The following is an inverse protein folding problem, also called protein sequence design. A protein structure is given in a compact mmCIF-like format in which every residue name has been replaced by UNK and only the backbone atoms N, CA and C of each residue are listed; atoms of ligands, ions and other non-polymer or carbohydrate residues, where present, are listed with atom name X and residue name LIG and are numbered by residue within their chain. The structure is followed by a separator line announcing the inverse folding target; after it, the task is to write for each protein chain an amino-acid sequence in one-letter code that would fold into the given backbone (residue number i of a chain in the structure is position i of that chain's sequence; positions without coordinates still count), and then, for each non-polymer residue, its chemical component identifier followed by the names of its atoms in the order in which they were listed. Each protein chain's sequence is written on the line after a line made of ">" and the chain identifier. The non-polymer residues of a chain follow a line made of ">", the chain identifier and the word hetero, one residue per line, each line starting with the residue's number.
data_IF_679217602555
#
_entry.id   IF_679217602555
#
_cell.length_a   1.000
_cell.length_b   1.000
_cell.length_c   1.000
_cell.angle_alpha   90.00
_cell.angle_beta   90.00
_cell.angle_gamma   90.00
#
_symmetry.space_group_name_H-M   'P 1'
#
loop_
_entity.id
_entity.type
_entity.pdbx_description
1 polymer ?
#
# COMPACT_ATOMS: atom_id res chain seq x y z
N UNK A 1 -4.09 -20.05 -5.23
CA UNK A 1 -2.58 -19.83 -4.63
C UNK A 1 -2.78 -18.53 -3.98
N UNK A 2 -2.93 -18.65 -2.71
CA UNK A 2 -2.75 -17.54 -1.60
C UNK A 2 -1.76 -16.68 -1.96
N UNK A 3 -2.01 -15.61 -2.32
CA UNK A 3 -0.42 -14.84 -2.64
C UNK A 3 0.07 -14.03 -1.52
N UNK A 4 -0.46 -14.27 -0.41
CA UNK A 4 -0.21 -14.05 0.93
C UNK A 4 -1.11 -13.56 2.11
N UNK A 5 -1.00 -14.15 3.42
CA UNK A 5 -2.34 -14.16 4.11
C UNK A 5 -2.18 -11.76 4.21
N UNK A 6 -1.03 -11.08 4.55
CA UNK A 6 -1.05 -10.01 4.32
C UNK A 6 -1.93 -9.50 2.89
N UNK A 7 -1.55 -9.97 2.03
CA UNK A 7 -2.37 -8.77 0.73
C UNK A 7 -3.50 -9.65 0.92
N UNK A 8 -4.24 -10.75 1.52
CA UNK A 8 -5.59 -10.96 1.40
C UNK A 8 -6.14 -10.23 2.40
N UNK A 9 -5.21 -9.94 3.74
CA UNK A 9 -6.17 -9.46 4.56
C UNK A 9 -6.20 -7.44 3.85
N UNK A 10 -5.21 -6.83 3.36
CA UNK A 10 -5.71 -5.76 2.89
C UNK A 10 -7.20 -5.42 1.72
N UNK A 11 -7.11 -6.93 1.14
CA UNK A 11 -7.50 -7.14 -0.09
C UNK A 11 -9.08 -7.30 0.08
N UNK A 12 -9.10 -8.34 1.39
CA UNK A 12 -10.92 -8.22 1.83
C UNK A 12 -11.34 -6.75 2.55
N UNK A 13 -10.26 -6.35 3.08
CA UNK A 13 -10.73 -4.66 3.88
C UNK A 13 -11.13 -4.12 2.44
N UNK A 14 -10.72 -3.75 1.52
CA UNK A 14 -10.70 -3.29 -0.01
C UNK A 14 -12.17 -3.73 -0.09
N UNK A 15 -12.30 -4.59 -0.29
CA UNK A 15 -13.53 -5.36 -0.89
C UNK A 15 -14.85 -5.07 -0.13
N UNK A 16 -14.71 -4.90 1.05
CA UNK A 16 -15.70 -4.81 2.02
C UNK A 16 -15.86 -3.27 2.22
N UNK A 17 -15.28 -2.24 2.00
CA UNK A 17 -15.09 -1.07 2.62
C UNK A 17 -15.06 0.06 1.10
N UNK A 18 -14.65 -0.76 -0.08
CA UNK A 18 -14.27 0.12 -1.39
C UNK A 18 -13.02 1.31 -1.30
N UNK A 19 -12.26 0.72 -0.18
CA UNK A 19 -11.27 1.95 -0.36
C UNK A 19 -10.12 1.43 -0.56
N UNK A 20 -9.14 2.01 -1.15
CA UNK A 20 -8.24 1.38 -2.58
C UNK A 20 -7.17 1.56 -1.65
N UNK A 21 -6.34 0.68 -1.19
CA UNK A 21 -5.48 -0.02 -0.68
C UNK A 21 -3.64 -0.67 -1.82
N UNK A 22 -2.90 0.01 -1.08
CA UNK A 22 -1.35 -1.01 -1.47
C UNK A 22 -0.83 -0.85 -0.51
N UNK A 23 -0.08 -2.80 -0.56
CA UNK A 23 0.28 -3.67 0.10
C UNK A 23 2.39 -3.33 0.00
N UNK A 24 3.06 -2.71 1.12
CA UNK A 24 4.28 -2.96 0.34
C UNK A 24 5.20 -3.41 1.69
N UNK A 25 6.21 -4.39 1.42
CA UNK A 25 7.14 -4.77 2.44
C UNK A 25 7.78 -4.36 3.15
N UNK A 26 8.21 -3.34 4.15
CA UNK A 26 8.59 -2.53 4.98
C UNK A 26 9.96 -2.51 5.18
N UNK A 27 10.91 -3.65 4.93
CA UNK A 27 11.89 -3.80 4.73
C UNK A 27 12.59 -3.76 3.52
N UNK A 28 11.89 -3.26 2.50
CA UNK A 28 12.51 -3.52 1.10
C UNK A 28 12.28 -1.83 1.05
N UNK A 29 11.74 -0.97 1.64
CA UNK A 29 11.50 0.21 1.51
C UNK A 29 12.41 1.54 2.31
N UNK A 30 13.33 2.00 1.22
CA UNK A 30 14.05 2.98 1.78
C UNK A 30 13.96 3.93 1.93
N UNK A 31 14.43 4.72 3.17
CA UNK A 31 14.25 5.76 3.43
C UNK A 31 12.80 6.78 3.87
N UNK A 32 12.80 7.68 3.61
CA UNK A 32 11.40 8.22 4.09
C UNK A 32 10.15 8.41 2.99
N UNK A 33 8.87 7.89 3.35
CA UNK A 33 8.00 7.53 2.65
C UNK A 33 7.45 8.76 2.62
N UNK A 34 7.12 9.54 1.02
CA UNK A 34 6.60 10.65 0.54
C UNK A 34 5.66 10.59 -0.09
N UNK A 35 4.21 11.49 0.36
CA UNK A 35 2.88 11.69 -0.57
C UNK A 35 3.13 12.50 -1.93
N UNK A 36 3.04 12.51 -2.43
CA UNK A 36 3.40 13.39 -4.13
C UNK A 36 2.35 13.41 -4.98
N UNK A 37 2.47 14.50 -5.76
CA UNK A 37 1.76 14.74 -7.22
C UNK A 37 2.63 14.19 -8.53
N UNK A 38 2.20 13.20 -9.41
CA UNK A 38 3.04 12.33 -10.56
C UNK A 38 3.49 13.73 -11.28
N UNK A 39 4.52 13.99 -12.06
CA UNK A 39 4.83 15.04 -12.89
C UNK A 39 4.76 13.78 -14.11
N UNK A 40 4.41 12.74 -14.49
CA UNK A 40 4.11 12.27 -15.89
C UNK A 40 5.90 12.13 -16.27
N UNK A 41 6.65 12.38 -15.63
CA UNK A 41 8.31 12.21 -15.97
C UNK A 41 9.26 10.57 -15.06
N UNK A 42 8.61 10.45 -13.86
CA UNK A 42 8.85 9.37 -12.96
C UNK A 42 8.82 8.27 -13.75
N UNK A 43 8.91 6.95 -13.33
CA UNK A 43 9.50 5.70 -13.95
C UNK A 43 9.65 4.35 -12.67
N UNK A 44 8.62 3.54 -12.74
CA UNK A 44 8.93 2.47 -12.07
C UNK A 44 8.99 1.26 -12.50
N UNK A 45 8.96 0.45 -12.09
CA UNK A 45 8.83 -1.15 -12.45
C UNK A 45 7.67 -1.84 -11.61
N UNK A 46 6.98 -1.50 -12.36
CA UNK A 46 4.96 -2.68 -11.74
C UNK A 46 6.01 -3.72 -11.35
N UNK A 47 4.74 -4.27 -10.06
CA UNK A 47 4.60 -6.05 -10.36
C UNK A 47 4.58 -6.80 -11.31
N UNK A 48 4.51 -6.71 -12.30
CA UNK A 48 4.48 -7.57 -13.80
C UNK A 48 5.81 -7.25 -14.55
N UNK A 49 6.58 -6.75 -13.80
CA UNK A 49 7.91 -6.25 -14.32
C UNK A 49 8.27 -5.45 -15.19
N UNK A 50 7.39 -4.75 -15.96
CA UNK A 50 7.29 -3.59 -17.08
C UNK A 50 7.85 -2.36 -15.98
N UNK A 51 8.33 -1.54 -16.94
CA UNK A 51 8.61 -0.13 -16.53
C UNK A 51 7.28 0.61 -16.62
N UNK A 52 6.86 1.47 -16.24
CA UNK A 52 5.44 2.02 -16.43
C UNK A 52 5.87 3.72 -16.14
N UNK A 53 5.39 4.44 -17.54
CA UNK A 53 5.81 5.78 -16.78
C UNK A 53 4.28 6.13 -15.85
N UNK A 54 4.49 6.98 -14.74
CA UNK A 54 3.16 7.55 -13.81
C UNK A 54 2.14 8.41 -14.75
N UNK A 55 1.32 9.07 -14.50
CA UNK A 55 0.59 9.54 -14.73
C UNK A 55 -0.07 10.79 -14.37
N UNK A 56 0.73 12.46 -15.64
CA UNK A 56 0.44 13.34 -14.40
C UNK A 56 -0.68 13.41 -13.74
N UNK A 57 -0.30 14.31 -12.65
CA UNK A 57 -1.42 14.38 -11.91
C UNK A 57 -2.03 13.43 -11.08
N UNK A 58 -1.59 12.06 -11.38
CA UNK A 58 -1.78 10.67 -10.24
C UNK A 58 -0.76 11.02 -8.96
N UNK A 59 -1.85 10.55 -7.72
CA UNK A 59 -1.50 10.59 -6.61
C UNK A 59 -0.39 9.33 -6.58
N UNK A 60 0.66 9.93 -6.01
CA UNK A 60 2.06 8.24 -5.63
C UNK A 60 2.33 8.78 -4.32
N UNK A 61 3.06 7.38 -4.20
CA UNK A 61 3.86 7.08 -2.93
C UNK A 61 4.86 6.74 -3.41
N UNK A 62 6.08 7.65 -2.50
CA UNK A 62 7.60 7.51 -2.82
C UNK A 62 8.39 7.31 -1.94
N UNK A 63 9.62 6.34 -2.04
CA UNK A 63 10.05 6.58 -0.79
C UNK A 63 11.80 7.14 -1.69
N UNK A 64 12.78 7.42 -0.64
CA UNK A 64 14.15 8.03 -1.01
C UNK A 64 14.97 7.28 -2.88
N UNK A 65 14.33 6.03 -3.49
CA UNK A 65 15.23 5.69 -4.03
C UNK A 65 13.89 6.12 -4.98
N UNK A 66 12.64 5.09 -4.84
CA UNK A 66 11.59 5.53 -6.28
C UNK A 66 10.17 5.39 -5.80
N UNK A 67 9.65 5.82 -7.06
CA UNK A 67 7.74 4.85 -6.60
C UNK A 67 7.47 3.95 -6.09
N UNK A 68 6.56 3.83 -4.56
CA UNK A 68 6.02 2.71 -4.58
C UNK A 68 4.62 2.25 -5.10
N UNK A 69 4.35 3.18 -4.82
CA UNK A 69 3.12 2.95 -5.77
C UNK A 69 2.22 4.42 -6.53
N UNK A 70 1.59 3.72 -7.85
CA UNK A 70 0.61 5.15 -8.34
C UNK A 70 -0.96 4.35 -7.86
N UNK A 71 -2.20 5.29 -8.11
CA UNK A 71 -3.55 5.33 -7.87
C UNK A 71 -3.94 4.67 -9.01
N UNK A 72 -3.04 5.27 -10.81
CA UNK A 72 -3.39 4.85 -11.84
C UNK A 72 -2.40 3.05 -12.08
N UNK A 73 -1.64 3.14 -11.36
CA UNK A 73 -0.68 2.33 -11.87
C UNK A 73 -0.27 1.23 -11.05
N UNK A 74 -0.87 1.15 -10.02
CA UNK A 74 -0.67 0.19 -8.69
C UNK A 74 0.45 0.32 -8.31
N UNK A 75 0.92 -0.56 -7.33
CA UNK A 75 2.05 -0.75 -6.38
C UNK A 75 3.57 -1.57 -7.55
N UNK A 76 4.67 -1.41 -7.16
CA UNK A 76 5.98 -0.99 -7.49
C UNK A 76 6.08 -2.89 -7.16
N UNK A 77 7.27 -3.27 -8.37
CA UNK A 77 7.87 -4.54 -7.95
C UNK A 77 9.02 -5.10 -6.62
N UNK A 78 9.59 -3.86 -6.56
CA UNK A 78 10.95 -3.99 -5.61
C UNK A 78 10.37 -4.02 -4.25
N UNK A 79 9.70 -3.32 -3.82
CA UNK A 79 8.49 -3.59 -2.71
C UNK A 79 7.58 -4.75 -2.22
N UNK A 80 7.19 -5.58 -3.43
CA UNK A 80 6.25 -6.58 -3.01
C UNK A 80 6.43 -7.20 -1.51
N UNK A 81 5.35 -7.59 -1.08
CA UNK A 81 5.12 -8.67 -0.18
C UNK A 81 4.95 -9.88 -0.54
N UNK A 82 6.22 -10.67 0.28
CA UNK A 82 6.21 -11.79 -0.22
C UNK A 82 6.39 -13.13 1.05
N UNK A 83 6.95 -14.13 1.05
CA UNK A 83 6.75 -15.21 2.55
C UNK A 83 7.85 -14.99 3.22
N UNK A 84 8.65 -14.54 2.88
CA UNK A 84 9.82 -13.78 4.09
C UNK A 84 9.36 -12.38 4.85
N UNK A 85 8.37 -11.58 4.31
CA UNK A 85 7.91 -10.18 4.58
C UNK A 85 7.24 -10.48 6.27
N UNK A 86 8.34 -10.00 7.01
CA UNK A 86 7.87 -9.63 8.24
C UNK A 86 7.41 -8.53 8.81
N UNK A 87 7.55 -7.47 8.01
CA UNK A 87 6.87 -6.02 8.68
C UNK A 87 6.31 -5.72 7.14
N UNK A 88 5.00 -4.86 7.69
CA UNK A 88 4.07 -4.40 6.14
C UNK A 88 3.93 -2.78 6.25
N UNK A 89 4.55 -2.49 5.48
CA UNK A 89 3.59 -0.64 5.13
C UNK A 89 2.24 -0.79 4.52
N UNK A 90 0.78 -1.15 4.62
CA UNK A 90 -0.38 -0.18 4.22
C UNK A 90 -0.73 0.75 3.83
N UNK A 91 -0.46 1.20 2.64
CA UNK A 91 -0.89 2.65 2.19
C UNK A 91 -2.26 3.10 1.57
N UNK A 92 -3.19 3.59 2.42
CA UNK A 92 -4.55 4.14 1.75
C UNK A 92 -4.75 5.21 1.31
N UNK A 93 -5.44 5.19 -0.11
CA UNK A 93 -5.77 6.20 -0.98
C UNK A 93 -7.10 6.41 -0.77
N UNK A 94 -7.34 7.83 -0.10
CA UNK A 94 -8.61 8.06 0.39
C UNK A 94 -8.75 9.56 -0.30
N UNK A 95 -9.17 10.14 -1.74
CA UNK A 95 -9.83 10.81 -2.66
C UNK A 95 -11.05 11.88 -1.43
N UNK A 96 -11.28 13.18 -1.95
CA UNK A 96 -12.14 13.50 -1.58
C UNK A 96 -13.21 13.09 -1.83
N UNK A 97 -14.43 12.92 -0.39
CA UNK A 97 -15.55 12.18 -0.43
C UNK A 97 -15.31 11.12 0.43
N UNK A 98 -13.91 10.52 1.56
CA UNK A 98 -14.27 9.38 1.70
C UNK A 98 -13.79 10.13 3.47
N UNK A 99 -14.61 9.53 4.27
CA UNK A 99 -14.52 9.91 5.53
C UNK A 99 -13.59 9.91 6.53
N UNK A 100 -12.77 10.21 7.16
CA UNK A 100 -11.84 9.95 8.24
C UNK A 100 -12.37 9.05 9.00
N UNK A 101 -13.42 8.51 9.26
CA UNK A 101 -13.90 7.49 10.39
C UNK A 101 -13.69 6.26 9.32
N UNK A 102 -14.42 5.98 8.30
CA UNK A 102 -14.13 5.26 7.12
C UNK A 102 -12.86 4.62 6.67
N UNK A 103 -11.83 5.78 6.69
CA UNK A 103 -10.65 5.20 6.45
C UNK A 103 -9.51 4.67 7.91
N UNK A 104 -10.15 5.14 9.15
CA UNK A 104 -9.79 4.76 10.15
C UNK A 104 -10.62 3.00 10.56
N UNK A 105 -12.17 2.71 10.36
CA UNK A 105 -12.57 1.66 10.01
C UNK A 105 -11.89 0.66 9.33
N UNK A 106 -11.51 1.07 8.18
CA UNK A 106 -10.88 0.24 7.06
C UNK A 106 -9.54 -0.46 7.59
N UNK A 107 -8.56 0.58 8.39
CA UNK A 107 -7.29 0.27 8.95
C UNK A 107 -7.49 -0.67 10.21
N UNK A 108 -8.94 -0.35 10.89
CA UNK A 108 -8.82 -1.83 11.54
C UNK A 108 -9.49 -2.93 11.16
N UNK A 109 -10.12 -2.90 10.28
CA UNK A 109 -10.34 -4.16 9.23
C UNK A 109 -9.34 -4.58 8.94
N UNK A 110 -8.34 -4.42 8.14
CA UNK A 110 -6.93 -4.62 7.87
C UNK A 110 -6.12 -5.64 8.94
N UNK A 111 -6.10 -4.66 10.24
CA UNK A 111 -5.18 -5.17 11.37
C UNK A 111 -6.20 -6.24 11.51
N UNK A 112 -7.41 -6.37 12.11
CA UNK A 112 -8.23 -7.55 12.62
C UNK A 112 -7.96 -9.21 11.38
N UNK A 113 -8.13 -8.48 10.15
CA UNK A 113 -7.64 -10.30 9.51
C UNK A 113 -6.13 -10.09 9.54
N UNK A 114 -5.62 -9.41 9.28
CA UNK A 114 -4.16 -10.12 10.27
C UNK A 114 -4.09 -11.33 11.53
N UNK A 115 -4.63 -10.65 12.09
CA UNK A 115 -4.39 -10.89 13.25
C UNK A 115 -5.19 -12.21 13.33
N UNK A 116 -5.97 -12.40 12.26
CA UNK A 116 -6.58 -14.17 12.29
C UNK A 116 -5.66 -15.00 12.19
N UNK A 117 -4.55 -14.69 11.21
CA UNK A 117 -3.37 -15.81 10.50
C UNK A 117 -1.98 -15.68 11.39
N UNK A 118 -1.66 -14.21 12.22
CA UNK A 118 -0.72 -13.81 13.12
C UNK A 118 -1.09 -13.04 13.94
N UNK A 119 -1.34 -13.94 15.34
CA UNK A 119 -2.31 -13.41 16.46
C UNK A 119 -1.34 -12.77 17.19
N UNK A 120 0.46 -12.73 16.86
CA UNK A 120 1.05 -11.83 17.91
C UNK A 120 1.45 -10.53 16.99
N UNK A 121 0.46 -10.40 15.66
CA UNK A 121 1.41 -9.17 15.37
C UNK A 121 0.79 -7.86 16.03
N UNK A 122 1.53 -6.89 16.16
CA UNK A 122 1.21 -5.38 16.32
C UNK A 122 1.25 -4.18 15.38
N UNK A 123 0.62 -3.37 16.06
CA UNK A 123 0.38 -2.30 15.11
C UNK A 123 1.43 -1.07 15.66
N UNK A 124 2.67 -0.84 14.53
CA UNK A 124 3.62 0.12 15.11
C UNK A 124 3.35 1.81 14.94
N UNK A 125 2.33 1.78 13.92
CA UNK A 125 1.98 2.82 13.47
C UNK A 125 0.56 2.93 12.90
N UNK A 126 -0.12 3.96 12.59
CA UNK A 126 -1.57 4.06 12.18
C UNK A 126 -2.07 5.65 12.37
N UNK A 127 -2.25 6.45 11.17
CA UNK A 127 -2.06 7.54 10.65
C UNK A 127 -2.73 7.69 9.79
N UNK A 128 -3.66 9.36 10.06
CA UNK A 128 -4.46 9.82 8.34
C UNK A 128 -3.59 11.37 8.17
N UNK A 129 -3.14 11.59 7.42
CA UNK A 129 -2.39 12.92 7.28
C UNK A 129 -3.07 13.72 6.01
#
# INVERSE_FOLDING_TARGET
>A
MSVSGLVDSMFMAEMKNMILTAGHDLAKISGAVSLKVATGEESYVCMNGKETKTIQGDIMITDDESVLSSILRGPDGRTSIDEETEQVLYTIYAPAGIEEKEIISHMDDIGSYVLLFSPGSNVELKTVI
#
